data_IF_224477259365
#
_entry.id   IF_224477259365
#
_cell.length_a   1.000
_cell.length_b   1.000
_cell.length_c   1.000
_cell.angle_alpha   90.00
_cell.angle_beta   90.00
_cell.angle_gamma   90.00
#
_symmetry.space_group_name_H-M   'P 1'
#
loop_
_entity.id
_entity.type
_entity.pdbx_description
1 polymer ?
#
# COMPACT_ATOMS: atom_id res chain seq x y z
N UNK A 1 18.87 -4.94 46.13
CA UNK A 1 19.59 -5.46 45.02
C UNK A 1 18.29 -5.03 44.40
N UNK A 2 18.83 -4.37 43.05
CA UNK A 2 17.74 -3.26 41.89
C UNK A 2 17.67 -4.71 41.39
N UNK A 3 16.48 -4.36 41.24
CA UNK A 3 15.34 -5.09 40.29
C UNK A 3 15.41 -5.07 38.61
N UNK A 4 16.24 -5.98 37.99
CA UNK A 4 16.83 -5.72 36.86
C UNK A 4 15.19 -5.30 36.06
N UNK A 5 15.19 -4.53 35.16
CA UNK A 5 14.53 -3.75 34.42
C UNK A 5 14.07 -4.52 33.09
N UNK A 6 13.46 -5.32 32.85
CA UNK A 6 13.37 -5.89 31.83
C UNK A 6 12.61 -5.39 30.36
N UNK A 7 12.53 -5.36 29.73
CA UNK A 7 11.62 -5.05 28.29
C UNK A 7 11.73 -5.51 27.41
N UNK A 8 10.43 -5.89 26.53
CA UNK A 8 9.63 -7.09 25.73
C UNK A 8 9.25 -6.14 24.59
N UNK A 9 9.18 -6.91 23.29
CA UNK A 9 8.51 -6.30 22.20
C UNK A 9 7.00 -6.40 22.68
N UNK A 10 6.37 -5.60 22.36
CA UNK A 10 4.87 -5.58 22.63
C UNK A 10 4.61 -5.78 21.07
N UNK A 11 5.18 -4.95 19.99
CA UNK A 11 4.66 -5.29 18.98
C UNK A 11 5.92 -4.49 17.74
N UNK A 12 5.71 -5.03 16.42
CA UNK A 12 6.62 -4.84 15.48
C UNK A 12 5.89 -4.76 14.03
N UNK A 13 5.81 -3.35 13.48
CA UNK A 13 5.42 -3.30 12.19
C UNK A 13 6.55 -3.19 10.83
N UNK A 14 6.40 -4.16 10.35
CA UNK A 14 7.50 -4.18 9.01
C UNK A 14 6.61 -3.65 7.86
N UNK A 15 7.48 -3.34 7.11
CA UNK A 15 7.04 -2.48 5.92
C UNK A 15 8.25 -3.30 4.77
N UNK A 16 7.21 -4.18 3.74
CA UNK A 16 8.15 -5.20 3.08
C UNK A 16 8.05 -4.66 1.65
N UNK A 17 8.47 -4.21 0.80
CA UNK A 17 8.23 -3.90 -0.14
C UNK A 17 9.23 -4.47 -1.46
N UNK A 18 8.12 -5.03 -2.42
CA UNK A 18 8.67 -6.28 -3.91
C UNK A 18 9.72 -5.60 -4.24
N UNK A 19 10.06 -4.39 -5.00
CA UNK A 19 10.85 -3.78 -5.54
C UNK A 19 12.15 -4.01 -4.89
N UNK A 20 12.74 -4.21 -3.82
CA UNK A 20 13.97 -4.82 -3.45
C UNK A 20 13.84 -6.25 -3.43
N UNK A 21 13.15 -6.48 -2.82
CA UNK A 21 13.56 -8.13 -2.34
C UNK A 21 12.60 -8.66 -3.65
N UNK A 22 12.15 -8.84 -4.85
CA UNK A 22 12.22 -9.55 -5.66
C UNK A 22 13.62 -9.88 -6.48
N UNK A 23 13.60 -11.50 -6.47
CA UNK A 23 14.52 -12.24 -7.02
C UNK A 23 15.21 -12.23 -8.23
N UNK A 24 16.10 -12.30 -8.96
CA UNK A 24 16.86 -12.99 -9.86
C UNK A 24 15.93 -13.47 -11.17
N UNK A 25 15.20 -13.68 -10.86
CA UNK A 25 14.08 -14.96 -11.55
C UNK A 25 13.11 -14.45 -11.61
N UNK A 26 12.67 -13.24 -11.03
CA UNK A 26 11.59 -12.28 -11.31
C UNK A 26 10.32 -12.69 -10.66
N UNK A 27 10.71 -13.65 -9.72
CA UNK A 27 9.60 -13.91 -8.25
C UNK A 27 9.24 -13.09 -7.54
N UNK A 28 7.87 -12.70 -6.83
CA UNK A 28 7.77 -11.97 -5.98
C UNK A 28 8.28 -12.17 -5.00
N UNK A 29 8.96 -11.15 -3.74
CA UNK A 29 9.17 -11.77 -2.47
C UNK A 29 7.91 -12.67 -2.09
N UNK A 30 6.59 -12.20 -2.27
CA UNK A 30 5.26 -12.95 -1.33
C UNK A 30 4.81 -14.14 -2.26
N UNK A 31 5.37 -14.29 -3.05
CA UNK A 31 4.98 -16.29 -3.48
C UNK A 31 5.87 -16.88 -3.25
N UNK A 32 6.85 -16.61 -2.43
CA UNK A 32 7.84 -17.29 -1.53
C UNK A 32 7.56 -17.95 -0.10
N UNK A 33 7.88 -19.49 0.44
CA UNK A 33 7.35 -19.95 1.13
C UNK A 33 7.65 -18.86 2.49
N UNK A 34 7.72 -19.37 3.66
CA UNK A 34 8.14 -18.92 4.99
C UNK A 34 9.67 -18.95 4.98
N UNK A 35 10.51 -20.09 5.16
CA UNK A 35 11.72 -19.99 5.21
C UNK A 35 12.69 -19.18 4.10
N UNK A 36 12.09 -19.37 3.10
CA UNK A 36 12.76 -18.53 2.14
C UNK A 36 12.78 -16.85 1.80
N UNK A 37 11.62 -16.63 2.41
CA UNK A 37 11.06 -15.16 2.45
C UNK A 37 12.23 -14.59 3.91
N UNK A 38 12.45 -15.19 5.00
CA UNK A 38 13.24 -15.09 6.04
C UNK A 38 14.55 -15.55 6.00
N UNK A 39 15.18 -16.26 4.90
CA UNK A 39 16.32 -16.35 4.23
C UNK A 39 16.48 -15.08 3.60
N UNK A 40 15.91 -14.92 2.37
CA UNK A 40 16.05 -13.57 1.63
C UNK A 40 15.88 -12.35 2.39
N UNK A 41 15.25 -12.05 3.41
CA UNK A 41 15.07 -11.03 4.42
C UNK A 41 16.89 -10.51 4.73
N UNK A 42 16.78 -11.64 5.89
CA UNK A 42 18.73 -11.54 6.39
C UNK A 42 19.56 -11.80 5.17
N UNK A 43 19.91 -12.06 3.79
CA UNK A 43 20.56 -12.04 2.94
C UNK A 43 20.68 -10.55 2.60
N UNK A 44 19.45 -9.91 2.51
CA UNK A 44 19.32 -8.52 2.27
C UNK A 44 19.71 -7.65 3.21
N UNK A 45 19.45 -7.74 4.36
CA UNK A 45 19.83 -7.15 5.30
C UNK A 45 21.85 -7.13 6.15
N UNK A 46 21.85 -8.24 6.17
CA UNK A 46 23.21 -8.84 6.15
C UNK A 46 24.07 -8.06 4.91
N UNK A 47 23.65 -8.19 3.46
CA UNK A 47 24.50 -7.17 2.93
C UNK A 47 24.23 -5.78 2.29
N UNK A 48 23.52 -4.92 3.60
CA UNK A 48 22.74 -3.58 3.27
C UNK A 48 21.94 -3.33 2.16
N UNK A 49 21.27 -4.29 1.55
CA UNK A 49 20.61 -4.38 0.62
C UNK A 49 19.18 -3.94 0.29
N UNK A 50 18.76 -3.73 1.42
CA UNK A 50 17.21 -3.59 2.48
C UNK A 50 17.38 -2.69 3.31
N UNK A 51 16.65 -1.50 3.42
CA UNK A 51 17.07 -0.87 4.33
C UNK A 51 15.72 0.73 4.35
N UNK A 52 14.45 0.10 5.18
CA UNK A 52 12.95 1.21 4.87
C UNK A 52 13.43 2.53 5.35
N UNK A 53 14.47 2.90 6.54
CA UNK A 53 14.81 3.88 6.28
C UNK A 53 15.36 5.27 5.90
N UNK A 54 16.21 4.13 4.36
CA UNK A 54 16.48 5.05 2.98
C UNK A 54 15.04 5.39 2.73
N UNK A 55 14.25 4.71 2.69
CA UNK A 55 12.72 5.36 1.78
C UNK A 55 11.94 6.19 2.63
N UNK A 56 11.60 6.07 4.01
CA UNK A 56 11.08 6.45 4.85
C UNK A 56 11.66 7.54 6.50
N UNK A 57 10.63 7.98 6.98
CA UNK A 57 10.50 8.98 7.88
C UNK A 57 9.79 8.32 8.58
N UNK A 58 9.72 7.42 9.58
CA UNK A 58 9.23 7.21 10.38
C UNK A 58 8.60 7.77 11.90
N UNK A 59 7.66 8.36 12.14
CA UNK A 59 7.74 9.18 13.31
C UNK A 59 6.43 8.78 14.10
N UNK A 60 6.45 9.01 15.81
CA UNK A 60 5.02 8.94 16.58
C UNK A 60 4.17 10.56 16.28
N UNK A 61 3.14 10.51 16.01
CA UNK A 61 2.15 11.65 15.69
C UNK A 61 0.92 11.72 16.79
N UNK A 62 0.52 12.95 16.91
CA UNK A 62 -0.50 13.23 17.57
C UNK A 62 -0.14 13.09 19.38
N UNK A 63 -1.20 12.76 20.06
CA UNK A 63 -1.13 12.28 21.64
C UNK A 63 0.01 10.78 21.77
N UNK A 64 0.55 10.25 20.65
CA UNK A 64 0.98 9.02 20.99
C UNK A 64 2.05 9.39 21.81
N UNK A 65 3.10 10.79 21.49
CA UNK A 65 4.37 11.56 21.86
C UNK A 65 4.15 11.31 23.26
N UNK A 66 2.72 11.85 23.97
CA UNK A 66 2.56 11.38 25.45
C UNK A 66 2.66 10.28 26.09
N UNK A 67 1.49 9.11 25.45
CA UNK A 67 0.84 8.24 25.82
C UNK A 67 2.51 7.17 25.86
N UNK A 68 3.38 7.34 24.76
CA UNK A 68 4.67 6.53 24.63
C UNK A 68 5.11 7.09 26.06
N UNK A 69 5.44 8.35 26.45
CA UNK A 69 6.28 8.98 27.10
C UNK A 69 5.43 8.65 28.94
N UNK A 70 4.04 8.43 28.93
CA UNK A 70 3.30 7.91 30.07
C UNK A 70 3.55 6.52 31.24
N UNK A 71 3.43 5.68 29.16
CA UNK A 71 3.59 3.92 29.71
C UNK A 71 4.97 3.96 29.55
N UNK A 72 5.56 4.37 29.51
CA UNK A 72 7.17 4.19 29.59
C UNK A 72 7.43 2.66 28.45
N UNK A 73 6.84 3.12 27.18
CA UNK A 73 7.11 2.63 25.72
C UNK A 73 8.15 3.64 25.40
N UNK A 74 9.15 2.37 24.70
CA UNK A 74 10.28 2.75 24.19
C UNK A 74 9.74 2.47 22.36
N UNK A 75 9.92 3.19 21.60
CA UNK A 75 10.01 3.14 20.18
C UNK A 75 11.68 2.50 18.99
N UNK A 76 11.30 1.65 18.67
CA UNK A 76 13.13 1.56 17.69
C UNK A 76 12.49 1.39 16.49
N UNK A 77 13.53 2.24 15.76
CA UNK A 77 13.07 2.27 14.41
C UNK A 77 14.60 1.19 13.56
N UNK A 78 13.82 0.20 12.91
CA UNK A 78 14.65 -0.99 12.30
C UNK A 78 14.92 -0.91 10.99
N UNK A 79 15.66 -1.58 10.16
CA UNK A 79 15.27 -1.74 8.69
C UNK A 79 14.13 -2.23 8.03
N UNK A 80 13.59 -2.80 8.66
CA UNK A 80 12.26 -3.62 7.88
C UNK A 80 11.16 -2.37 8.66
N UNK A 81 11.00 -1.98 9.97
CA UNK A 81 10.16 -0.84 9.98
C UNK A 81 10.56 -0.27 11.61
N UNK A 82 9.67 -0.84 12.00
CA UNK A 82 10.10 -0.47 13.90
C UNK A 82 9.09 -0.84 14.76
N UNK A 83 9.38 -1.51 15.92
CA UNK A 83 9.33 -2.35 17.78
C UNK A 83 9.24 -0.76 18.21
N UNK A 84 7.39 -1.75 19.03
CA UNK A 84 7.56 -0.96 20.21
C UNK A 84 7.83 -2.09 21.34
N UNK A 85 8.32 -1.22 22.27
CA UNK A 85 8.76 -2.19 23.47
C UNK A 85 7.97 -1.78 24.71
N UNK A 86 7.74 -2.51 25.53
CA UNK A 86 7.33 -1.91 27.08
C UNK A 86 7.92 -2.77 28.34
N UNK A 87 7.88 -2.09 29.66
CA UNK A 87 9.04 -2.75 30.89
C UNK A 87 7.85 -3.80 31.22
N UNK A 88 7.96 -5.01 31.84
CA UNK A 88 7.38 -6.44 31.93
C UNK A 88 8.12 -6.47 33.14
N UNK A 89 6.94 -7.08 34.07
CA UNK A 89 7.28 -8.30 34.81
C UNK A 89 7.45 -9.74 34.51
N UNK A 90 8.43 -10.47 35.00
CA UNK A 90 8.04 -12.14 34.44
C UNK A 90 8.00 -12.92 35.32
N UNK A 91 6.66 -13.65 35.04
CA UNK A 91 5.90 -14.32 36.05
C UNK A 91 5.87 -15.60 35.18
N UNK A 92 6.01 -17.03 35.94
CA UNK A 92 6.23 -18.29 35.61
C UNK A 92 5.37 -18.94 36.23
N UNK A 93 4.49 -19.55 34.92
CA UNK A 93 3.53 -20.43 35.81
C UNK A 93 3.07 -21.62 34.74
N UNK A 94 2.95 -22.93 35.44
CA UNK A 94 3.31 -23.98 34.85
C UNK A 94 4.18 -24.31 33.93
N UNK A 95 5.43 -23.51 34.04
CA UNK A 95 6.83 -24.21 33.34
C UNK A 95 6.73 -23.20 31.85
N UNK A 96 5.84 -22.94 31.72
CA UNK A 96 5.68 -20.94 30.99
C UNK A 96 6.28 -19.77 31.63
N UNK A 97 7.08 -18.84 31.20
CA UNK A 97 7.82 -17.62 31.33
C UNK A 97 6.74 -16.80 30.54
N UNK A 98 5.94 -16.38 31.23
CA UNK A 98 4.71 -14.93 30.79
C UNK A 98 5.36 -13.54 30.99
N UNK A 99 5.05 -12.32 30.34
CA UNK A 99 5.27 -11.56 30.56
C UNK A 99 4.31 -10.15 30.61
N UNK A 100 4.25 -9.34 31.85
CA UNK A 100 3.40 -8.79 32.18
C UNK A 100 3.62 -7.13 32.08
N UNK A 101 2.83 -6.79 31.44
CA UNK A 101 2.99 -5.09 31.21
C UNK A 101 3.27 -4.80 32.67
N UNK A 102 4.51 -3.81 32.96
CA UNK A 102 4.27 -3.35 34.38
C UNK A 102 3.18 -2.01 34.38
N UNK A 103 2.76 -1.43 33.37
CA UNK A 103 1.86 -0.44 33.33
C UNK A 103 0.49 -1.09 32.54
N UNK A 104 -0.40 -0.62 33.50
CA UNK A 104 -1.86 -1.44 32.58
C UNK A 104 -2.37 -0.11 31.67
N UNK A 105 -2.53 -0.57 30.19
CA UNK A 105 -3.31 0.34 29.46
C UNK A 105 -4.48 0.08 29.39
N UNK A 106 -5.11 1.78 29.21
CA UNK A 106 -6.24 1.84 28.55
C UNK A 106 -6.66 1.12 27.37
N UNK A 107 -7.88 0.11 27.29
CA UNK A 107 -8.74 -0.59 26.27
C UNK A 107 -8.31 0.74 24.88
N UNK A 108 -8.53 1.99 25.25
CA UNK A 108 -9.08 3.32 24.66
C UNK A 108 -7.45 3.38 23.90
N UNK A 109 -6.96 2.81 24.64
CA UNK A 109 -5.12 3.85 24.05
C UNK A 109 -4.88 3.63 22.52
N UNK A 110 -4.36 3.93 21.74
CA UNK A 110 -4.31 3.69 20.06
C UNK A 110 -2.40 4.59 20.38
N UNK A 111 -1.97 4.40 19.58
CA UNK A 111 -0.09 4.69 18.80
C UNK A 111 -0.32 4.81 17.20
N UNK A 112 -0.42 6.30 17.72
CA UNK A 112 -0.18 6.58 15.57
C UNK A 112 1.12 7.19 15.16
N UNK A 113 1.35 6.16 14.27
CA UNK A 113 2.61 6.57 13.39
C UNK A 113 2.96 7.02 12.09
N UNK A 114 3.19 8.33 12.03
CA UNK A 114 3.20 8.63 10.37
C UNK A 114 4.53 7.87 9.94
N UNK A 115 4.40 7.67 8.38
CA UNK A 115 4.71 7.22 7.44
C UNK A 115 5.33 8.00 6.45
N UNK A 116 6.72 9.03 6.19
CA UNK A 116 6.75 9.92 5.37
C UNK A 116 7.38 9.39 4.20
N UNK A 117 7.56 9.91 3.08
CA UNK A 117 8.51 9.11 2.04
C UNK A 117 9.70 10.04 2.25
N UNK A 118 11.20 9.60 2.27
CA UNK A 118 12.11 10.44 1.95
C UNK A 118 13.07 10.35 0.74
N UNK A 119 12.85 9.07 -0.13
CA UNK A 119 13.16 8.85 -1.13
C UNK A 119 12.18 9.51 -2.71
N UNK A 120 12.77 10.58 -3.46
CA UNK A 120 11.77 11.02 -4.60
C UNK A 120 11.47 9.98 -5.40
N UNK A 121 11.88 8.88 -5.47
CA UNK A 121 11.42 7.75 -6.92
C UNK A 121 10.41 6.67 -6.00
N UNK A 122 10.25 6.93 -4.62
CA UNK A 122 9.03 6.09 -4.06
C UNK A 122 8.05 6.37 -4.63
N UNK A 123 7.08 6.82 -5.36
CA UNK A 123 6.46 7.09 -6.23
C UNK A 123 6.60 6.26 -7.34
N UNK A 124 7.09 6.34 -7.83
CA UNK A 124 8.12 5.76 -8.91
C UNK A 124 7.58 4.15 -9.40
N UNK A 125 8.46 3.58 -8.21
CA UNK A 125 8.58 2.08 -7.81
C UNK A 125 7.47 1.13 -7.18
N UNK A 126 6.70 1.71 -6.38
CA UNK A 126 5.31 1.21 -5.59
C UNK A 126 4.32 1.86 -6.62
N UNK A 127 3.69 0.34 -6.62
CA UNK A 127 2.48 0.71 -6.85
C UNK A 127 0.95 1.21 -6.50
N UNK A 128 1.28 2.27 -6.17
CA UNK A 128 0.18 3.11 -5.56
C UNK A 128 -0.24 4.27 -6.69
N UNK A 129 -1.56 4.89 -6.28
CA UNK A 129 -2.23 5.58 -7.00
C UNK A 129 -1.66 7.14 -7.16
N UNK A 130 -1.35 7.57 -8.60
CA UNK A 130 -1.08 8.76 -8.86
C UNK A 130 -1.48 10.11 -8.91
N UNK A 131 -2.49 9.99 -9.47
CA UNK A 131 -3.62 10.38 -9.30
C UNK A 131 -5.21 10.14 -8.59
N UNK A 132 -4.73 10.04 -7.32
CA UNK A 132 -6.27 10.05 -6.97
C UNK A 132 -7.42 11.06 -6.64
N UNK A 133 -8.77 11.18 -6.82
CA UNK A 133 -9.93 11.99 -6.82
C UNK A 133 -9.98 12.73 -5.43
N UNK A 134 -9.75 11.91 -4.38
CA UNK A 134 -9.15 12.42 -3.48
C UNK A 134 -7.96 12.92 -2.62
N UNK A 135 -7.58 13.31 -1.90
CA UNK A 135 -6.33 13.86 -1.69
C UNK A 135 -5.69 13.09 0.13
N UNK A 136 -6.11 11.85 -0.30
CA UNK A 136 -6.54 10.98 0.94
C UNK A 136 -5.25 10.35 1.26
N UNK A 137 -4.89 10.18 2.24
CA UNK A 137 -3.31 9.51 2.64
C UNK A 137 -3.70 8.13 3.17
N UNK A 138 -2.85 6.89 3.10
CA UNK A 138 -2.91 5.64 3.51
C UNK A 138 -2.90 5.79 5.57
N UNK A 139 -4.39 4.89 5.48
CA UNK A 139 -4.30 4.62 6.91
C UNK A 139 -4.55 2.82 7.21
N UNK A 140 -3.68 2.54 7.95
CA UNK A 140 -3.10 1.11 8.32
C UNK A 140 -3.83 1.20 10.01
N UNK A 141 -4.32 0.08 10.21
CA UNK A 141 -4.58 -0.12 11.88
C UNK A 141 -5.03 -1.55 11.97
N UNK A 142 -4.12 -2.02 12.92
CA UNK A 142 -4.84 -3.80 13.06
C UNK A 142 -6.01 -4.17 13.86
N UNK A 143 -7.02 -3.20 13.97
CA UNK A 143 -7.92 -3.42 14.69
C UNK A 143 -9.02 -3.61 12.84
N UNK A 144 -10.20 -4.41 13.43
CA UNK A 144 -11.07 -5.16 12.41
C UNK A 144 -10.50 -5.57 11.28
N UNK A 145 -9.20 -6.30 11.63
CA UNK A 145 -8.74 -7.29 10.83
C UNK A 145 -8.46 -9.27 10.51
N UNK A 146 -8.65 -9.54 9.38
CA UNK A 146 -8.47 -10.90 9.56
C UNK A 146 -7.06 -11.62 9.43
N UNK A 147 -7.14 -12.66 10.05
CA UNK A 147 -5.87 -13.72 9.63
C UNK A 147 -6.10 -13.85 7.74
N UNK A 148 -4.08 -13.53 7.94
CA UNK A 148 -4.33 -13.84 6.26
C UNK A 148 -3.18 -15.22 5.87
N UNK A 149 -3.96 -16.24 5.62
CA UNK A 149 -3.37 -17.71 5.59
C UNK A 149 -2.94 -17.58 3.99
N UNK A 150 -1.32 -17.71 3.71
CA UNK A 150 -0.81 -17.68 2.60
C UNK A 150 -1.02 -19.17 2.03
N UNK A 151 -1.69 -19.34 0.92
CA UNK A 151 -1.79 -20.15 -0.19
C UNK A 151 -0.52 -19.89 -1.04
N UNK A 152 -0.06 -21.16 -1.54
CA UNK A 152 0.28 -22.50 -1.29
C UNK A 152 1.11 -22.92 0.06
N UNK A 153 1.38 -22.31 0.57
CA UNK A 153 2.68 -22.96 1.48
C UNK A 153 1.84 -22.97 3.09
N UNK A 154 0.64 -22.22 3.01
CA UNK A 154 -0.30 -22.78 4.81
C UNK A 154 0.50 -22.05 5.78
N UNK A 155 1.22 -20.42 5.73
CA UNK A 155 1.34 -20.07 6.77
C UNK A 155 0.64 -18.53 7.05
N UNK A 156 0.27 -18.44 8.66
CA UNK A 156 0.01 -17.17 9.13
C UNK A 156 0.36 -15.45 9.33
N UNK A 157 0.05 -14.52 8.66
CA UNK A 157 0.64 -13.32 8.06
C UNK A 157 0.02 -12.44 8.44
N UNK A 158 0.44 -11.34 9.46
CA UNK A 158 -0.87 -10.41 9.75
C UNK A 158 -0.92 -9.15 8.85
N UNK A 159 -0.94 -8.98 7.71
CA UNK A 159 -0.87 -7.69 6.98
C UNK A 159 -2.13 -6.49 7.57
N UNK A 160 -1.68 -5.63 8.04
CA UNK A 160 -2.96 -4.37 8.39
C UNK A 160 -3.12 -3.60 7.12
N UNK A 161 -3.22 -3.84 6.14
CA UNK A 161 -3.79 -3.04 4.69
C UNK A 161 -5.41 -3.87 4.90
N UNK A 162 -6.16 -3.06 4.40
CA UNK A 162 -7.38 -3.61 3.99
C UNK A 162 -7.62 -4.57 2.81
N UNK A 163 -8.92 -5.17 2.96
CA UNK A 163 -9.27 -5.96 1.33
C UNK A 163 -9.46 -4.73 0.68
N UNK A 164 -9.20 -5.96 -0.86
CA UNK A 164 -9.19 -4.66 -1.99
C UNK A 164 -10.96 -4.15 -2.10
N UNK A 165 -10.79 -2.95 -2.51
CA UNK A 165 -12.36 -2.16 -2.78
C UNK A 165 -13.09 -3.21 -3.68
N UNK A 166 -14.56 -3.78 -3.56
CA UNK A 166 -15.17 -4.34 -4.93
C UNK A 166 -15.41 -3.19 -5.77
N UNK A 167 -15.29 -3.79 -7.09
CA UNK A 167 -15.44 -3.29 -7.94
C UNK A 167 -16.69 -2.71 -8.16
N UNK A 168 -16.73 -0.94 -8.51
CA UNK A 168 -17.69 0.09 -9.09
C UNK A 168 -17.88 0.18 -10.50
N UNK A 169 -19.44 0.56 -10.54
CA UNK A 169 -19.29 1.50 -11.80
C UNK A 169 -18.52 2.82 -12.18
N UNK A 170 -18.74 3.49 -13.10
CA UNK A 170 -18.00 4.43 -12.74
C UNK A 170 -16.87 5.27 -12.30
N UNK A 171 -16.20 3.94 -11.52
CA UNK A 171 -14.95 4.50 -11.18
C UNK A 171 -13.88 4.29 -11.91
N UNK A 172 -13.18 5.15 -12.48
CA UNK A 172 -11.83 5.21 -13.09
C UNK A 172 -10.85 4.80 -12.27
N UNK A 173 -10.34 3.50 -13.09
CA UNK A 173 -9.02 2.81 -12.38
C UNK A 173 -7.76 2.70 -12.53
N UNK A 174 -6.57 3.55 -12.15
CA UNK A 174 -5.22 3.95 -13.07
C UNK A 174 -4.43 2.47 -13.39
N UNK A 175 -3.17 2.56 -13.90
CA UNK A 175 -2.94 1.48 -13.80
C UNK A 175 -2.30 0.66 -12.99
N UNK A 176 -2.53 -0.44 -12.63
CA UNK A 176 -2.44 -0.75 -11.29
C UNK A 176 -3.12 -0.81 -9.74
N UNK A 177 -4.04 -0.21 -10.39
CA UNK A 177 -5.42 -0.15 -9.16
C UNK A 177 -5.81 -1.89 -9.14
N UNK A 178 -6.24 -2.40 -8.06
CA UNK A 178 -6.76 -3.53 -7.52
C UNK A 178 -8.49 -2.83 -7.23
N UNK A 179 -8.97 -4.10 -7.60
CA UNK A 179 -10.16 -4.28 -7.35
C UNK A 179 -11.16 -5.76 -7.47
N UNK A 180 -11.43 -5.99 -6.73
CA UNK A 180 -12.48 -7.59 -6.34
C UNK A 180 -13.07 -7.40 -7.26
N UNK A 181 -13.81 -8.38 -8.46
CA UNK A 181 -14.97 -8.78 -8.80
C UNK A 181 -15.88 -10.32 -8.46
N UNK A 182 -16.37 -9.74 -7.65
CA UNK A 182 -16.96 -10.99 -6.80
C UNK A 182 -15.92 -11.97 -6.24
N UNK A 183 -14.89 -12.10 -5.60
CA UNK A 183 -14.01 -13.11 -5.35
C UNK A 183 -12.83 -13.04 -5.87
N UNK A 184 -12.84 -12.44 -6.78
CA UNK A 184 -11.50 -12.34 -7.72
C UNK A 184 -11.06 -10.98 -7.96
N UNK A 185 -9.33 -10.97 -7.16
CA UNK A 185 -9.03 -9.98 -7.44
C UNK A 185 -8.33 -9.57 -8.79
N UNK A 186 -8.52 -8.56 -8.97
CA UNK A 186 -8.04 -8.06 -10.65
C UNK A 186 -6.90 -6.82 -10.67
N UNK A 187 -6.03 -7.02 -11.26
CA UNK A 187 -5.23 -5.38 -11.46
C UNK A 187 -5.40 -5.01 -12.76
N UNK A 188 -6.02 -3.66 -13.13
CA UNK A 188 -5.65 -2.56 -13.79
C UNK A 188 -4.49 -2.88 -14.45
N UNK A 189 -4.32 -3.46 -15.84
CA UNK A 189 -2.94 -3.46 -16.88
C UNK A 189 -2.61 -1.90 -17.64
N UNK A 190 -3.92 -1.05 -17.57
CA UNK A 190 -4.21 0.33 -18.16
C UNK A 190 -5.13 0.80 -17.85
N UNK A 191 -4.89 2.25 -17.88
CA UNK A 191 -6.08 3.11 -17.15
C UNK A 191 -7.28 2.52 -18.01
N UNK A 192 -8.54 2.45 -17.39
CA UNK A 192 -9.65 2.09 -17.16
C UNK A 192 -11.18 2.49 -16.85
N UNK A 193 -12.07 2.24 -17.54
CA UNK A 193 -13.39 2.71 -17.15
C UNK A 193 -14.19 1.27 -15.88
N UNK A 194 -13.37 0.51 -15.90
CA UNK A 194 -13.39 -0.76 -15.60
C UNK A 194 -14.23 -1.84 -16.23
N UNK A 195 -15.00 -1.61 -17.52
CA UNK A 195 -15.42 -2.31 -18.51
C UNK A 195 -15.66 -3.58 -18.76
N UNK A 196 -13.99 -3.42 -19.44
CA UNK A 196 -13.27 -3.84 -20.75
C UNK A 196 -12.68 -4.81 -20.24
N UNK A 197 -12.87 -6.33 -20.28
CA UNK A 197 -11.78 -7.35 -19.61
C UNK A 197 -10.42 -6.98 -20.06
N UNK A 198 -9.90 -6.78 -21.14
CA UNK A 198 -8.58 -6.83 -22.03
C UNK A 198 -7.91 -5.42 -21.05
N UNK A 199 -8.43 -4.93 -20.08
CA UNK A 199 -7.28 -4.15 -19.12
C UNK A 199 -7.36 -4.59 -17.51
N UNK A 200 -7.79 -5.79 -17.64
CA UNK A 200 -7.53 -6.66 -16.26
C UNK A 200 -7.19 -7.55 -16.35
N UNK A 201 -5.98 -8.05 -15.01
CA UNK A 201 -5.18 -9.23 -15.00
C UNK A 201 -5.91 -9.85 -13.94
N UNK A 202 -6.36 -10.99 -13.70
CA UNK A 202 -6.66 -11.81 -12.42
C UNK A 202 -4.94 -11.90 -11.53
N UNK A 203 -4.72 -11.56 -10.50
CA UNK A 203 -4.11 -11.79 -9.39
C UNK A 203 -4.41 -12.43 -8.03
N UNK A 204 -3.18 -12.85 -7.44
CA UNK A 204 -3.42 -13.82 -6.30
C UNK A 204 -3.73 -12.64 -5.43
N UNK A 205 -4.44 -12.77 -4.48
CA UNK A 205 -4.59 -12.06 -3.34
C UNK A 205 -3.45 -12.34 -2.35
N UNK A 206 -2.92 -11.11 -1.88
CA UNK A 206 -1.67 -11.18 -0.85
C UNK A 206 -1.68 -9.82 0.10
N UNK A 207 -2.89 -9.59 0.19
CA UNK A 207 -3.21 -7.99 1.01
C UNK A 207 -2.27 -6.96 1.04
N UNK A 208 -1.52 -6.73 -0.66
CA UNK A 208 -1.00 -5.53 -0.82
C UNK A 208 -1.61 -4.34 -0.59
N UNK A 209 -0.85 -3.38 -0.46
CA UNK A 209 -1.67 -1.75 -0.39
C UNK A 209 -2.36 -1.70 -1.47
N UNK A 210 -3.84 -0.90 -1.03
CA UNK A 210 -4.18 -0.88 -2.42
C UNK A 210 -5.03 0.81 -2.48
N UNK A 211 -5.71 1.13 -2.81
CA UNK A 211 -6.75 2.12 -2.80
C UNK A 211 -7.67 2.32 -1.98
N UNK A 212 -7.87 0.95 -1.52
CA UNK A 212 -8.94 0.51 -0.44
C UNK A 212 -8.13 0.86 1.15
N UNK A 213 -6.75 0.98 1.02
CA UNK A 213 -6.51 1.78 2.69
C UNK A 213 -6.20 3.03 2.41
N UNK A 214 -6.24 4.08 1.54
CA UNK A 214 -6.61 5.62 0.92
C UNK A 214 -7.81 5.98 1.64
N UNK A 215 -7.86 6.01 2.82
CA UNK A 215 -9.14 6.33 3.44
C UNK A 215 -8.99 8.10 4.51
N UNK A 216 -7.83 8.07 4.99
CA UNK A 216 -7.28 9.15 5.77
C UNK A 216 -7.57 10.49 4.98
N UNK A 217 -8.34 11.26 5.47
CA UNK A 217 -8.71 12.65 4.97
C UNK A 217 -8.55 13.50 6.17
N UNK A 218 -8.33 15.09 6.17
CA UNK A 218 -9.11 16.25 7.30
C UNK A 218 -10.38 16.17 6.64
N UNK A 219 -11.36 16.75 7.86
CA UNK A 219 -12.48 17.28 7.24
C UNK A 219 -12.69 18.44 6.16
N UNK A 220 -11.95 18.97 5.72
CA UNK A 220 -11.87 20.18 4.69
C UNK A 220 -11.27 19.58 3.77
N UNK A 221 -11.21 19.48 3.00
CA UNK A 221 -10.63 19.14 1.35
C UNK A 221 -11.17 18.85 0.43
N UNK A 222 -11.02 18.42 -0.99
CA UNK A 222 -11.80 18.68 -2.37
C UNK A 222 -11.32 17.95 -3.09
N UNK A 223 -12.34 17.50 -3.52
CA UNK A 223 -12.76 16.36 -4.84
C UNK A 223 -12.49 16.85 -6.44
N UNK A 224 -11.81 16.24 -6.55
CA UNK A 224 -10.63 16.25 -8.10
C UNK A 224 -11.39 15.54 -9.09
N UNK A 225 -12.26 16.06 -10.38
CA UNK A 225 -12.79 15.03 -11.44
C UNK A 225 -11.74 15.15 -12.66
N UNK A 226 -11.53 13.97 -12.90
CA UNK A 226 -10.47 14.13 -14.82
C UNK A 226 -11.29 14.66 -15.23
N UNK A 227 -10.49 15.58 -16.26
CA UNK A 227 -11.05 16.40 -17.31
C UNK A 227 -12.56 15.86 -18.58
N UNK A 228 -11.93 14.59 -18.52
CA UNK A 228 -12.17 13.93 -19.80
C UNK A 228 -13.78 13.41 -19.35
N UNK A 229 -14.25 13.06 -17.70
CA UNK A 229 -15.50 12.99 -17.52
C UNK A 229 -16.57 14.15 -17.84
N UNK A 230 -16.42 14.91 -18.13
CA UNK A 230 -16.91 16.19 -18.76
C UNK A 230 -18.24 16.68 -17.46
N UNK A 231 -17.98 16.78 -15.79
CA UNK A 231 -18.89 16.20 -14.88
C UNK A 231 -19.40 17.69 -14.66
N UNK A 232 -20.73 17.82 -15.02
CA UNK A 232 -21.55 19.61 -14.53
C UNK A 232 -22.35 19.49 -13.01
N UNK A 233 -23.04 18.38 -13.14
CA UNK A 233 -23.85 18.09 -11.87
C UNK A 233 -22.77 17.03 -10.76
N UNK A 234 -23.19 17.31 -10.07
CA UNK A 234 -22.48 16.71 -8.58
C UNK A 234 -23.30 16.53 -7.46
N UNK A 235 -23.36 15.43 -7.04
CA UNK A 235 -23.85 15.14 -5.35
C UNK A 235 -22.65 14.25 -4.52
N UNK A 236 -22.32 14.92 -3.11
CA UNK A 236 -21.76 14.32 -2.15
C UNK A 236 -23.05 13.85 -1.08
N UNK A 237 -23.17 12.85 -0.70
CA UNK A 237 -23.33 12.11 1.06
C UNK A 237 -22.98 11.63 1.82
N UNK A 238 -22.33 12.34 2.79
CA UNK A 238 -21.79 11.67 3.86
C UNK A 238 -22.66 10.95 4.71
N UNK A 239 -22.07 9.57 5.12
CA UNK A 239 -22.75 8.70 6.38
C UNK A 239 -21.84 8.19 7.16
N UNK A 240 -22.34 8.38 8.52
CA UNK A 240 -21.58 7.59 9.56
C UNK A 240 -22.10 5.83 9.41
N UNK A 241 -20.93 5.38 10.75
CA UNK A 241 -21.06 4.10 10.49
C UNK A 241 -22.53 3.03 10.39
N UNK A 242 -23.65 3.65 10.78
CA UNK A 242 -24.79 3.62 11.44
C UNK A 242 -25.69 3.79 10.06
N UNK A 243 -25.04 4.02 8.84
CA UNK A 243 -25.57 4.80 7.35
C UNK A 243 -26.91 5.65 8.01
N UNK A 244 -26.57 6.66 8.38
CA UNK A 244 -27.36 7.54 8.77
C UNK A 244 -26.40 9.05 8.21
N UNK A 245 -27.67 9.45 7.16
CA UNK A 245 -27.09 10.95 6.32
C UNK A 245 -26.41 11.85 7.20
N UNK A 246 -25.12 12.71 7.45
CA UNK A 246 -24.70 13.74 8.32
C UNK A 246 -24.68 14.99 7.43
N UNK A 247 -24.82 15.00 6.08
CA UNK A 247 -24.31 15.85 5.17
C UNK A 247 -24.74 15.87 3.83
N UNK A 248 -25.12 16.47 3.32
CA UNK A 248 -25.28 16.42 1.84
C UNK A 248 -24.44 18.05 0.92
N UNK A 249 -24.05 17.72 0.19
CA UNK A 249 -23.42 18.90 -0.76
C UNK A 249 -23.45 18.94 -2.20
N UNK A 250 -24.57 19.46 -2.48
CA UNK A 250 -24.45 19.73 -3.94
C UNK A 250 -23.87 20.65 -5.19
N UNK A 251 -23.42 20.51 -5.96
CA UNK A 251 -22.91 21.57 -6.99
C UNK A 251 -23.36 21.51 -8.80
N UNK A 252 -23.78 22.47 -8.97
CA UNK A 252 -24.44 22.48 -10.39
C UNK A 252 -23.93 23.25 -11.29
N UNK A 253 -23.45 23.18 -12.30
CA UNK A 253 -22.92 24.68 -13.64
C UNK A 253 -23.16 23.63 -14.50
N UNK A 254 -24.00 25.21 -15.57
CA UNK A 254 -23.07 25.08 -17.04
C UNK A 254 -21.82 24.76 -17.68
N UNK A 255 -21.02 24.93 -17.10
CA UNK A 255 -19.55 24.93 -16.94
C UNK A 255 -18.92 23.43 -16.78
N UNK A 256 -17.83 22.80 -17.24
CA UNK A 256 -17.72 21.31 -16.70
C UNK A 256 -17.01 21.76 -14.94
N UNK A 257 -17.42 21.05 -13.92
CA UNK A 257 -16.29 20.91 -12.86
C UNK A 257 -15.15 19.88 -12.99
N UNK A 258 -13.79 20.57 -12.44
CA UNK A 258 -12.69 20.04 -12.24
C UNK A 258 -12.83 19.40 -10.89
N UNK A 259 -12.94 20.66 -9.83
CA UNK A 259 -12.79 20.41 -8.84
C UNK A 259 -13.52 20.67 -7.61
N UNK A 260 -14.30 20.14 -7.03
CA UNK A 260 -15.26 20.52 -5.41
C UNK A 260 -14.68 20.53 -4.37
N UNK A 261 -14.59 21.87 -3.85
CA UNK A 261 -14.46 22.05 -2.29
C UNK A 261 -15.35 21.08 -1.26
N UNK A 262 -15.06 20.36 -0.47
CA UNK A 262 -15.88 19.59 0.66
C UNK A 262 -15.68 20.00 1.81
N UNK A 263 -16.74 20.59 2.96
CA UNK A 263 -16.20 20.79 4.02
C UNK A 263 -17.43 19.89 4.82
N UNK A 264 -16.46 19.21 5.84
CA UNK A 264 -17.55 18.61 7.00
C UNK A 264 -17.01 18.53 8.22
N UNK A 265 -16.54 19.86 8.37
CA UNK A 265 -16.17 20.13 9.66
C UNK A 265 -17.71 19.87 10.82
N UNK A 266 -18.83 21.08 9.93
CA UNK A 266 -19.63 20.62 10.70
C UNK A 266 -21.27 20.04 9.96
N UNK A 267 -22.33 19.65 10.66
CA UNK A 267 -23.55 19.34 9.65
C UNK A 267 -23.91 20.00 8.73
N UNK A 268 -24.64 21.26 9.34
CA UNK A 268 -24.68 22.79 8.76
C UNK A 268 -23.83 23.54 8.95
N UNK A 269 -23.33 24.11 7.77
CA UNK A 269 -21.83 24.50 7.54
C UNK A 269 -22.47 26.48 7.44
N UNK A 270 -23.75 26.50 7.56
CA UNK A 270 -24.29 28.05 7.66
C UNK A 270 -24.66 28.07 8.96
N UNK A 271 -24.86 27.24 9.73
CA UNK A 271 -25.64 27.41 11.62
C UNK A 271 -24.30 27.31 12.43
N UNK A 272 -23.65 28.30 12.94
CA UNK A 272 -22.75 28.53 14.00
C UNK A 272 -23.01 27.31 14.87
N UNK A 273 -24.13 27.18 15.46
CA UNK A 273 -24.49 26.17 16.68
C UNK A 273 -25.07 24.70 15.71
N UNK A 274 -24.84 24.27 14.98
CA UNK A 274 -24.54 22.61 14.48
C UNK A 274 -23.24 22.38 14.64
N UNK A 275 -23.94 20.76 15.25
CA UNK A 275 -22.62 19.44 15.69
C UNK A 275 -21.59 19.76 15.14
N UNK A 276 -20.52 19.87 15.58
CA UNK A 276 -19.48 19.08 14.58
C UNK A 276 -19.19 18.00 14.31
N UNK A 277 -19.17 17.62 12.96
CA UNK A 277 -18.58 16.38 12.84
C UNK A 277 -17.27 15.73 13.61
N UNK A 278 -17.58 14.55 14.46
CA UNK A 278 -16.15 14.37 14.99
C UNK A 278 -15.19 13.56 14.28
N UNK A 279 -14.25 13.02 15.02
CA UNK A 279 -13.37 12.45 13.84
C UNK A 279 -13.42 11.10 13.55
N UNK A 280 -13.40 10.16 12.82
CA UNK A 280 -14.24 8.81 12.86
C UNK A 280 -14.33 8.19 11.58
N UNK A 281 -14.78 6.83 11.28
CA UNK A 281 -15.43 6.40 10.00
C UNK A 281 -16.27 6.83 9.06
N UNK A 282 -16.50 7.45 7.75
CA UNK A 282 -17.64 7.55 7.60
C UNK A 282 -17.59 6.85 5.97
N UNK A 283 -18.85 6.79 5.12
CA UNK A 283 -19.00 6.37 3.88
C UNK A 283 -19.53 7.89 3.41
N UNK A 284 -18.50 8.09 2.00
CA UNK A 284 -18.65 9.39 1.08
C UNK A 284 -19.52 8.64 -0.10
N UNK A 285 -20.40 9.06 0.04
CA UNK A 285 -21.26 8.75 -1.39
C UNK A 285 -21.16 10.13 -2.80
N UNK A 286 -20.79 9.64 -4.14
CA UNK A 286 -20.45 10.52 -4.52
C UNK A 286 -21.75 10.26 -6.12
N UNK A 287 -22.54 11.30 -6.32
CA UNK A 287 -22.97 10.95 -7.52
C UNK A 287 -22.66 11.87 -8.23
N UNK A 288 -22.44 11.64 -9.61
CA UNK A 288 -21.87 12.57 -10.76
C UNK A 288 -22.61 12.54 -12.06
N UNK A 289 -23.23 13.93 -12.60
CA UNK A 289 -24.67 13.76 -13.32
C UNK A 289 -25.62 12.51 -13.22
N UNK A 290 -26.54 12.00 -14.02
CA UNK A 290 -27.16 11.00 -13.84
C UNK A 290 -26.58 9.45 -13.75
N UNK A 291 -25.18 9.67 -13.79
CA UNK A 291 -24.06 8.55 -13.17
C UNK A 291 -24.82 7.54 -12.11
N UNK A 292 -24.03 6.32 -12.39
CA UNK A 292 -23.94 5.90 -10.58
C UNK A 292 -23.64 6.34 -9.53
N UNK A 293 -23.27 5.48 -8.71
CA UNK A 293 -23.44 6.28 -7.44
C UNK A 293 -22.15 5.86 -6.62
N UNK A 294 -21.06 6.19 -6.45
CA UNK A 294 -19.37 5.76 -5.82
C UNK A 294 -19.72 6.13 -4.66
N UNK A 295 -19.11 5.20 -3.91
CA UNK A 295 -18.65 5.24 -2.12
C UNK A 295 -17.53 4.47 -1.75
N UNK A 296 -16.91 6.13 -1.39
CA UNK A 296 -15.48 5.64 -0.81
C UNK A 296 -16.14 5.25 0.62
N UNK A 297 -15.06 4.32 1.35
CA UNK A 297 -14.70 4.04 2.50
C UNK A 297 -14.05 5.21 2.99
N UNK A 298 -13.81 6.03 4.09
CA UNK A 298 -12.90 7.36 4.55
C UNK A 298 -13.07 7.50 6.12
N UNK A 299 -11.89 7.99 6.74
CA UNK A 299 -11.57 8.08 8.34
C UNK A 299 -11.15 10.01 7.70
N UNK A 300 -11.86 10.53 8.79
CA UNK A 300 -11.93 11.87 8.71
C UNK A 300 -10.97 12.10 10.20
N UNK A 301 -10.15 12.90 9.96
CA UNK A 301 -9.16 13.11 11.04
C UNK A 301 -8.02 14.29 10.98
N UNK A 302 -8.35 15.72 11.47
CA UNK A 302 -7.65 16.72 11.38
C UNK A 302 -6.33 16.77 11.84
N UNK A 303 -6.44 16.03 12.72
CA UNK A 303 -5.03 16.16 13.68
C UNK A 303 -3.88 15.12 13.24
N UNK A 304 -3.89 14.23 12.55
CA UNK A 304 -3.16 13.09 11.97
C UNK A 304 -2.82 13.52 10.77
N UNK A 305 -3.95 14.35 10.25
CA UNK A 305 -3.66 14.16 8.40
C UNK A 305 -2.17 15.30 8.21
N UNK A 306 -1.53 14.39 6.81
CA UNK A 306 -0.48 15.59 6.68
C UNK A 306 -1.03 15.33 5.06
N UNK A 307 -0.89 15.78 4.66
CA UNK A 307 -0.62 15.86 3.06
C UNK A 307 0.80 14.86 2.27
N UNK A 308 1.46 15.45 3.09
CA UNK A 308 3.41 15.16 3.03
C UNK A 308 3.13 13.75 3.17
N UNK A 309 2.59 12.76 4.72
CA UNK A 309 2.78 11.76 4.95
C UNK A 309 2.06 10.85 3.39
N UNK A 310 2.67 9.56 3.23
CA UNK A 310 2.27 8.54 2.79
C UNK A 310 1.13 7.88 3.71
N UNK A 311 1.60 7.79 4.55
CA UNK A 311 0.56 6.71 5.76
C UNK A 311 0.70 7.18 7.25
N UNK A 312 -0.27 6.68 7.69
CA UNK A 312 -1.09 6.82 9.23
C UNK A 312 -0.80 5.24 9.22
N UNK A 313 -0.33 4.79 10.26
CA UNK A 313 0.11 3.75 11.37
C UNK A 313 -0.67 3.97 12.46
N UNK A 314 -1.95 3.11 12.92
CA UNK A 314 -2.84 3.28 14.02
C UNK A 314 -3.06 1.80 14.70
N UNK A 315 -2.34 2.11 16.00
CA UNK A 315 -2.28 0.77 16.66
C UNK A 315 -2.99 0.64 17.63
N UNK A 316 -4.25 -0.02 17.70
CA UNK A 316 -5.03 -0.03 19.08
C UNK A 316 -4.91 -1.16 19.72
N UNK A 317 -5.14 -0.74 21.22
CA UNK A 317 -5.05 -2.25 21.99
C UNK A 317 -6.98 -2.35 22.83
N UNK A 318 -7.77 -2.18 21.86
CA UNK A 318 -9.10 -2.55 21.59
C UNK A 318 -9.56 -4.11 20.90
N UNK A 319 -8.85 -4.11 20.13
CA UNK A 319 -8.93 -5.90 19.41
C UNK A 319 -7.88 -6.39 20.27
N UNK A 320 -9.53 -7.58 20.98
CA UNK A 320 -9.00 -8.37 22.25
C UNK A 320 -9.30 -9.68 21.16
N UNK A 321 -8.83 -10.64 21.99
CA UNK A 321 -8.99 -12.07 21.30
C UNK A 321 -8.49 -12.59 20.22
N UNK A 322 -8.01 -11.86 19.45
CA UNK A 322 -7.78 -11.65 17.94
C UNK A 322 -5.71 -11.74 18.04
N UNK A 323 -5.06 -12.76 16.79
CA UNK A 323 -4.08 -12.12 16.30
C UNK A 323 -3.57 -11.23 16.62
N UNK A 324 -4.15 -10.34 16.16
CA UNK A 324 -4.05 -8.68 16.24
C UNK A 324 -4.14 -7.92 17.29
N UNK A 325 -4.31 -8.36 18.68
CA UNK A 325 -4.42 -8.58 19.60
C UNK A 325 -2.96 -8.23 19.98
N UNK A 326 -2.85 -6.84 21.16
CA UNK A 326 -1.28 -7.10 21.66
C UNK A 326 -1.01 -7.40 23.11
N UNK A 327 -2.13 -7.87 23.77
CA UNK A 327 -2.01 -8.85 24.94
C UNK A 327 -2.88 -9.75 24.63
N UNK A 328 -2.80 -10.51 25.32
CA UNK A 328 -3.48 -11.94 26.13
C UNK A 328 -4.78 -11.45 27.02
N UNK A 329 -6.25 -12.20 26.76
CA UNK A 329 -7.00 -12.44 27.55
C UNK A 329 -6.91 -12.09 29.58
N UNK A 330 -5.43 -12.29 29.70
CA UNK A 330 -5.10 -12.49 31.06
C UNK A 330 -4.08 -11.12 31.45
N UNK A 331 -4.02 -10.34 29.96
CA UNK A 331 -3.27 -8.58 30.01
C UNK A 331 -1.36 -9.42 30.23
N UNK A 332 -1.01 -10.45 29.21
CA UNK A 332 0.25 -10.79 29.18
C UNK A 332 0.38 -10.17 27.86
N UNK A 333 1.67 -9.88 27.63
CA UNK A 333 2.09 -10.02 26.44
C UNK A 333 2.31 -10.97 25.60
N UNK A 334 1.76 -11.16 24.25
CA UNK A 334 2.00 -12.80 23.25
C UNK A 334 3.16 -13.37 23.26
N UNK A 335 4.17 -12.49 23.48
CA UNK A 335 5.30 -13.12 23.61
C UNK A 335 5.87 -13.56 24.98
N UNK A 336 5.92 -15.20 25.30
CA UNK A 336 6.71 -15.92 26.18
C UNK A 336 7.23 -16.74 25.37
N UNK A 337 7.49 -17.96 26.60
CA UNK A 337 8.85 -18.79 26.31
C UNK A 337 7.45 -19.92 26.93
N UNK A 338 7.41 -21.25 26.27
CA UNK A 338 6.62 -21.82 26.26
C UNK A 338 6.94 -23.46 27.75
N UNK A 339 6.11 -24.02 27.72
CA UNK A 339 6.83 -25.33 28.42
C UNK A 339 7.87 -25.96 27.71
N UNK A 340 8.01 -25.97 26.78
CA UNK A 340 9.00 -26.74 25.76
C UNK A 340 10.62 -25.82 25.53
N UNK A 341 10.25 -24.51 26.22
CA UNK A 341 11.34 -23.84 25.98
C UNK A 341 11.18 -22.92 24.54
N UNK A 342 10.60 -22.84 23.77
CA UNK A 342 10.03 -22.34 22.98
C UNK A 342 9.90 -20.74 23.13
N UNK A 343 10.64 -19.91 22.03
CA UNK A 343 10.05 -18.40 22.12
C UNK A 343 9.13 -18.33 21.18
N UNK A 344 7.94 -17.52 21.93
CA UNK A 344 6.86 -17.48 21.24
C UNK A 344 7.50 -16.27 20.66
N UNK A 345 6.90 -14.97 19.67
CA UNK A 345 7.25 -14.15 19.57
C UNK A 345 6.02 -12.93 19.60
N UNK A 346 6.44 -11.53 19.72
CA UNK A 346 5.05 -10.67 19.57
C UNK A 346 4.72 -11.25 18.24
N UNK A 347 3.51 -9.99 18.15
CA UNK A 347 2.56 -10.07 16.92
C UNK A 347 3.34 -9.15 15.78
N UNK A 348 3.39 -9.23 14.58
CA UNK A 348 4.63 -8.45 13.39
C UNK A 348 3.57 -8.33 12.18
N UNK A 349 2.85 -7.04 12.04
CA UNK A 349 2.13 -6.60 11.45
C UNK A 349 3.07 -6.28 10.19
N UNK A 350 2.22 -6.95 9.16
CA UNK A 350 3.36 -6.35 8.29
C UNK A 350 2.24 -5.19 6.88
N UNK A 351 3.07 -4.00 6.02
CA UNK A 351 2.56 -3.21 5.39
C UNK A 351 3.09 -3.87 4.01
N UNK A 352 2.60 -4.55 3.27
CA UNK A 352 3.45 -4.76 1.83
C UNK A 352 2.46 -4.08 0.40
N UNK A 353 3.79 -3.45 -0.02
CA UNK A 353 4.25 -2.96 -1.03
C UNK A 353 4.30 -3.42 -2.61
N UNK A 354 3.55 -3.70 -3.26
CA UNK A 354 3.82 -3.89 -4.58
C UNK A 354 4.61 -3.02 -5.05
N UNK A 355 5.32 -3.60 -6.07
CA UNK A 355 6.48 -3.14 -6.86
C UNK A 355 5.30 -2.21 -8.25
N UNK A 356 5.72 -1.26 -8.89
CA UNK A 356 4.92 -0.53 -9.86
C UNK A 356 5.54 -1.74 -11.37
N UNK A 357 3.86 -2.00 -11.88
CA UNK A 357 4.20 -2.21 -13.37
C UNK A 357 3.92 -1.57 -13.99
N UNK A 358 5.06 -1.79 -15.21
CA UNK A 358 5.13 -0.75 -16.32
C UNK A 358 5.16 -1.33 -17.31
N UNK A 359 4.95 -0.42 -18.91
CA UNK A 359 5.56 -1.54 -20.25
C UNK A 359 6.41 -0.62 -20.45
N UNK A 360 7.76 -1.76 -20.53
CA UNK A 360 8.95 -1.59 -21.29
C UNK A 360 8.88 -0.99 -22.72
N UNK A 361 9.41 0.19 -22.68
CA UNK A 361 9.34 0.51 -23.90
C UNK A 361 10.98 0.77 -24.32
N UNK A 362 11.58 0.19 -25.18
CA UNK A 362 12.91 0.06 -25.56
C UNK A 362 12.89 1.20 -26.66
N UNK A 363 13.95 2.03 -27.26
CA UNK A 363 14.21 3.01 -28.16
C UNK A 363 15.73 2.73 -28.33
N UNK A 364 15.86 2.51 -29.55
CA UNK A 364 16.93 2.31 -30.38
C UNK A 364 17.33 3.80 -31.49
N UNK A 365 18.58 4.38 -31.51
CA UNK A 365 18.91 5.52 -32.58
C UNK A 365 19.23 4.44 -33.92
N UNK A 366 18.62 5.08 -34.82
CA UNK A 366 18.61 4.15 -36.36
C UNK A 366 17.07 3.18 -36.22
N UNK A 367 16.06 2.92 -35.17
CA UNK A 367 15.30 2.31 -34.97
C UNK A 367 15.79 0.45 -34.76
N UNK A 368 14.66 -0.07 -35.20
CA UNK A 368 15.04 -1.99 -34.85
C UNK A 368 14.71 -2.54 -36.24
N UNK A 369 16.00 -3.49 -36.50
CA UNK A 369 15.53 -4.04 -37.75
C UNK A 369 14.38 -5.27 -37.65
N UNK A 370 14.16 -5.66 -38.77
CA UNK A 370 13.18 -7.06 -39.10
C UNK A 370 13.27 -8.19 -37.99
N UNK A 371 14.95 -8.51 -37.99
CA UNK A 371 14.96 -9.46 -37.35
C UNK A 371 15.30 -8.83 -35.54
N UNK A 372 15.65 -7.78 -35.27
CA UNK A 372 14.99 -7.86 -34.05
C UNK A 372 13.47 -7.67 -33.26
N UNK A 373 12.92 -7.26 -34.00
CA UNK A 373 11.57 -7.68 -34.07
C UNK A 373 11.10 -8.58 -34.22
N UNK A 374 11.11 -9.67 -35.12
CA UNK A 374 11.09 -11.13 -35.15
C UNK A 374 11.59 -11.63 -33.76
N UNK A 375 13.15 -11.46 -33.82
CA UNK A 375 13.28 -12.20 -32.17
C UNK A 375 12.58 -12.11 -31.03
N UNK A 376 12.23 -10.42 -30.86
CA UNK A 376 11.44 -10.35 -29.67
C UNK A 376 9.50 -9.99 -29.89
N UNK A 377 9.09 -10.65 -30.84
CA UNK A 377 7.67 -10.58 -31.37
C UNK A 377 7.16 -11.14 -30.51
N UNK A 378 7.34 -12.44 -29.10
CA UNK A 378 6.64 -13.50 -28.43
C UNK A 378 6.48 -12.30 -27.33
N UNK A 379 7.32 -10.91 -27.18
CA UNK A 379 6.68 -10.53 -25.72
C UNK A 379 7.07 -8.67 -26.15
N UNK A 380 7.26 -8.33 -27.60
CA UNK A 380 7.24 -7.25 -27.50
C UNK A 380 6.44 -6.94 -28.90
N UNK A 381 6.23 -5.89 -29.03
CA UNK A 381 5.43 -5.38 -30.16
C UNK A 381 5.89 -3.50 -31.01
N UNK A 382 6.22 -3.60 -32.25
CA UNK A 382 6.77 -2.19 -33.00
C UNK A 382 6.13 -1.13 -32.47
N UNK A 383 6.28 -0.04 -32.32
CA UNK A 383 5.60 1.38 -32.34
C UNK A 383 6.33 2.33 -33.29
N UNK A 384 5.64 2.77 -34.26
CA UNK A 384 4.82 2.04 -35.06
C UNK A 384 4.66 0.97 -35.72
N UNK A 385 3.51 0.85 -35.65
CA UNK A 385 3.45 -1.06 -36.39
C UNK A 385 4.04 -0.91 -37.64
N UNK A 386 4.31 -1.98 -38.76
CA UNK A 386 4.77 -1.82 -39.81
C UNK A 386 4.34 -1.44 -40.68
N UNK A 387 4.44 -1.32 -42.26
CA UNK A 387 5.99 -0.90 -42.96
C UNK A 387 6.92 -0.12 -42.20
N UNK A 388 6.71 0.85 -41.35
CA UNK A 388 7.78 2.07 -41.15
C UNK A 388 8.73 0.50 -40.54
N UNK A 389 10.01 1.61 -39.76
CA UNK A 389 11.12 1.34 -39.50
C UNK A 389 10.68 1.49 -38.19
N UNK A 390 10.54 0.47 -37.06
CA UNK A 390 9.95 0.69 -35.76
C UNK A 390 11.34 1.06 -34.96
N UNK A 391 11.00 2.59 -34.90
CA UNK A 391 11.80 3.52 -33.10
C UNK A 391 12.13 2.51 -32.27
N UNK A 392 10.73 2.03 -31.43
CA UNK A 392 10.47 1.70 -30.64
C UNK A 392 10.32 0.15 -30.47
N UNK A 393 10.17 -0.72 -29.62
CA UNK A 393 9.62 -1.68 -29.38
C UNK A 393 9.27 -1.32 -27.63
N UNK A 394 7.42 -2.23 -27.46
CA UNK A 394 6.81 -2.06 -26.41
C UNK A 394 6.90 -3.41 -25.71
N UNK A 395 6.70 -3.91 -24.66
CA UNK A 395 6.33 -4.70 -23.96
C UNK A 395 4.78 -5.16 -24.38
N UNK A 396 4.48 -6.29 -24.80
CA UNK A 396 3.47 -6.81 -24.35
C UNK A 396 2.06 -6.82 -23.19
N UNK A 397 3.00 -7.01 -22.25
CA UNK A 397 2.21 -6.82 -20.93
C UNK A 397 3.01 -6.31 -20.15
N UNK A 398 2.76 -5.47 -19.06
CA UNK A 398 3.58 -4.79 -18.29
C UNK A 398 4.20 -5.65 -17.13
N UNK A 399 5.42 -5.65 -17.01
CA UNK A 399 6.21 -6.05 -15.87
C UNK A 399 6.67 -5.01 -14.69
N UNK A 400 6.70 -5.72 -13.53
CA UNK A 400 6.99 -5.05 -12.02
C UNK A 400 8.98 -4.11 -12.64
N UNK A 401 8.95 -2.99 -11.85
CA UNK A 401 9.79 -2.53 -11.37
C UNK A 401 10.92 -3.16 -10.75
N UNK A 402 11.79 -3.60 -10.51
CA UNK A 402 13.08 -4.15 -9.45
C UNK A 402 14.28 -3.61 -9.80
N UNK A 403 14.83 -3.57 -8.29
CA UNK A 403 16.14 -3.50 -7.94
C UNK A 403 17.11 -4.07 -8.79
N UNK A 404 16.59 -5.47 -8.75
CA UNK A 404 17.45 -6.76 -9.03
C UNK A 404 17.38 -6.66 -10.66
N UNK A 405 18.27 -7.01 -11.20
CA UNK A 405 18.61 -7.45 -12.87
C UNK A 405 17.28 -8.80 -13.27
N UNK A 406 16.21 -8.14 -13.73
CA UNK A 406 15.33 -9.58 -14.23
C UNK A 406 15.35 -9.14 -15.51
N UNK A 407 15.89 -9.74 -16.60
CA UNK A 407 15.75 -9.52 -17.83
C UNK A 407 14.57 -10.13 -18.77
N UNK A 408 14.12 -9.70 -19.90
CA UNK A 408 13.02 -10.29 -20.48
C UNK A 408 14.23 -12.08 -21.00
N UNK A 409 13.85 -13.06 -21.29
CA UNK A 409 14.32 -14.33 -21.27
C UNK A 409 13.30 -14.96 -22.74
N UNK A 410 13.56 -14.88 -23.38
CA UNK A 410 13.28 -15.88 -24.44
C UNK A 410 14.53 -17.48 -24.56
N UNK A 411 13.95 -18.07 -24.38
CA UNK A 411 15.26 -19.77 -24.10
C UNK A 411 16.47 -19.31 -23.90
N UNK A 412 17.94 -19.39 -24.16
CA UNK A 412 19.27 -19.41 -23.96
C UNK A 412 19.87 -17.94 -24.10
N UNK A 413 19.26 -17.20 -25.18
CA UNK A 413 19.71 -16.91 -26.03
C UNK A 413 19.89 -15.09 -26.13
N UNK A 414 18.45 -14.47 -25.91
CA UNK A 414 18.41 -13.21 -25.94
C UNK A 414 18.11 -12.63 -24.51
N UNK A 415 18.93 -11.53 -23.68
CA UNK A 415 18.54 -11.18 -22.94
C UNK A 415 18.57 -9.54 -23.19
N UNK A 416 17.29 -8.97 -22.94
CA UNK A 416 17.01 -7.05 -23.00
C UNK A 416 17.67 -6.43 -21.62
N UNK A 417 18.14 -5.20 -21.60
CA UNK A 417 18.60 -4.50 -20.71
C UNK A 417 16.89 -4.02 -19.82
N UNK A 418 16.91 -4.19 -18.50
CA UNK A 418 16.15 -3.37 -17.46
C UNK A 418 16.02 -1.71 -17.73
N UNK A 419 14.88 -1.59 -16.81
CA UNK A 419 14.81 -0.17 -16.76
C UNK A 419 15.91 -0.03 -15.37
N UNK A 420 17.24 0.79 -15.54
CA UNK A 420 18.06 1.16 -14.20
C UNK A 420 17.60 2.18 -13.61
N UNK A 421 16.86 3.29 -14.17
CA UNK A 421 16.30 4.27 -13.49
C UNK A 421 14.48 4.39 -13.52
N UNK A 422 14.14 5.00 -11.70
CA UNK A 422 12.76 4.74 -11.80
C UNK A 422 12.17 5.74 -12.14
N UNK A 423 12.36 6.23 -13.60
CA UNK A 423 11.24 7.34 -14.49
C UNK A 423 10.61 6.27 -14.88
N UNK A 424 9.45 6.97 -15.16
CA UNK A 424 7.96 6.62 -15.55
C UNK A 424 7.37 7.71 -16.23
N UNK A 425 6.89 7.17 -17.27
CA UNK A 425 6.51 8.25 -17.68
C UNK A 425 4.79 8.00 -18.71
N UNK A 426 3.75 8.50 -18.44
CA UNK A 426 2.61 8.27 -18.69
C UNK A 426 2.04 9.08 -20.02
N UNK A 427 1.45 7.86 -20.95
CA UNK A 427 1.11 8.57 -22.39
C UNK A 427 0.01 7.36 -22.56
N UNK A 428 -0.83 7.30 -23.43
CA UNK A 428 -2.19 7.12 -23.74
C UNK A 428 -2.38 5.95 -22.87
N UNK A 429 -3.05 6.33 -21.68
CA UNK A 429 -3.83 5.34 -20.67
C UNK A 429 -2.42 4.46 -20.25
N UNK A 430 -1.55 4.39 -20.34
CA UNK A 430 -0.44 3.72 -19.75
C UNK A 430 0.76 3.97 -18.86
N UNK A 431 1.25 3.56 -18.11
CA UNK A 431 2.77 3.49 -17.16
C UNK A 431 3.47 3.19 -18.51
N UNK A 432 5.05 3.82 -18.86
CA UNK A 432 5.97 3.60 -19.78
C UNK A 432 7.24 3.28 -18.83
N UNK A 433 8.42 2.29 -18.80
CA UNK A 433 9.32 2.67 -18.64
C UNK A 433 10.44 2.86 -19.56
N UNK A 434 11.16 3.55 -20.10
CA UNK A 434 12.29 4.19 -21.16
C UNK A 434 13.58 3.28 -20.83
N UNK A 435 13.99 2.56 -21.62
CA UNK A 435 15.05 1.72 -21.88
C UNK A 435 15.68 2.44 -23.09
N UNK A 436 16.82 2.90 -23.03
CA UNK A 436 17.67 3.57 -24.07
C UNK A 436 18.74 2.13 -24.66
N UNK A 437 18.80 1.66 -25.68
CA UNK A 437 19.80 0.69 -26.36
C UNK A 437 21.09 1.39 -27.19
N UNK A 438 21.81 1.27 -27.05
CA UNK A 438 23.16 2.18 -27.44
C UNK A 438 23.89 0.58 -27.78
N UNK A 439 25.25 1.46 -28.62
CA UNK A 439 25.95 0.15 -29.19
C UNK A 439 27.13 -0.52 -28.21
N UNK A 440 27.18 -0.25 -27.15
CA UNK A 440 27.83 -0.75 -26.00
C UNK A 440 26.78 -1.85 -24.84
N UNK A 441 25.06 -1.50 -25.57
CA UNK A 441 24.65 -2.56 -25.03
C UNK A 441 23.78 -3.03 -25.77
N UNK A 442 24.58 -4.18 -26.66
CA UNK A 442 23.97 -4.52 -27.98
C UNK A 442 22.97 -5.47 -27.38
N UNK A 443 22.00 -5.59 -28.18
CA UNK A 443 20.61 -6.52 -28.18
C UNK A 443 21.12 -8.01 -28.64
N UNK A 444 22.24 -8.49 -29.00
CA UNK A 444 22.17 -9.75 -29.68
C UNK A 444 23.69 -10.04 -30.08
N UNK A 445 24.27 -10.54 -29.15
CA UNK A 445 25.45 -11.25 -29.96
C UNK A 445 25.35 -12.84 -29.03
N UNK A 446 25.55 -13.34 -30.34
CA UNK A 446 25.90 -15.04 -29.46
C UNK A 446 27.29 -15.36 -28.72
#
# INVERSE_FOLDING_TARGET
MGEAIIFKRLFEVQILHDYFLTTVDGESFFDKNKADKESLILRKLQNRLYDIRDLFEIEAVGTTKSILNNYKLIVAKTALGFIVGTEVVVENQAGVTLYKPRFEFSNDTHLTFSIKPSASFFNSISNISLRPPLPSIYYFTNKDKEVFDEAPFLYTSLPISNEVNIHQDGVLYEMGALADFGGTIREAVQYTDGNDPAHWVDITDKRFVSDADRALLPHNFSYTFKKEQNITQVEFVLEDENNNELKTISKSGLDTLDRVHLNFTKVDENNANSDDIPDGQYSLKVKANAGPEIVYQIYLNNDIYDKNYFAIVDIRFDELDSPYSLLDNKNYLKTRIDALDEKVTHPIFEIRLKNRRTYWRYNREGGFSEDDVNATNTFLKPEPELPLVPEKLISLDPKGLTETLVPFINGTTLMLPHPRMPSIKIEKERIFSEIFINQSNRLLNN
#
